data_IF_899187622136
#
_entry.id   IF_899187622136
#
_cell.length_a   1.000
_cell.length_b   1.000
_cell.length_c   1.000
_cell.angle_alpha   90.00
_cell.angle_beta   90.00
_cell.angle_gamma   90.00
#
_symmetry.space_group_name_H-M   'P 1'
#
loop_
_entity.id
_entity.type
_entity.pdbx_description
1 polymer ?
#
# COMPACT_ATOMS: atom_id res chain seq x y z
N UNK A 1 -17.67 16.78 42.66
CA UNK A 1 -17.54 15.32 43.67
C UNK A 1 -16.24 14.39 42.77
N UNK A 2 -14.99 14.21 43.31
CA UNK A 2 -13.62 13.67 42.74
C UNK A 2 -14.25 12.13 43.26
N UNK A 3 -13.99 11.39 42.09
CA UNK A 3 -13.90 9.86 42.11
C UNK A 3 -12.67 9.93 41.70
N UNK A 4 -11.50 9.59 42.87
CA UNK A 4 -9.88 9.21 42.66
C UNK A 4 -10.48 7.77 42.72
N UNK A 5 -10.01 7.32 41.15
CA UNK A 5 -9.41 5.83 40.72
C UNK A 5 -7.51 5.38 41.04
N UNK A 6 -7.32 5.10 41.77
CA UNK A 6 -6.13 4.64 41.90
C UNK A 6 -5.28 3.94 40.80
N UNK A 7 -4.33 4.74 40.29
CA UNK A 7 -3.06 4.26 39.21
C UNK A 7 -1.76 4.36 39.85
N UNK A 8 -1.23 3.04 40.49
CA UNK A 8 0.21 2.89 41.05
C UNK A 8 1.39 3.30 40.06
N UNK A 9 1.85 4.69 40.75
CA UNK A 9 3.26 4.66 40.11
C UNK A 9 4.51 3.95 39.54
N UNK A 10 4.87 3.51 38.57
CA UNK A 10 6.12 2.68 38.53
C UNK A 10 6.62 2.13 37.18
N UNK A 11 5.90 2.49 36.05
CA UNK A 11 5.58 2.08 34.72
C UNK A 11 5.40 2.92 34.04
N UNK A 12 6.27 3.25 32.83
CA UNK A 12 5.75 4.49 31.73
C UNK A 12 4.78 4.06 30.73
N UNK A 13 3.79 2.57 30.80
CA UNK A 13 2.84 2.58 30.33
C UNK A 13 1.51 1.99 31.73
N UNK A 14 1.26 2.96 32.29
CA UNK A 14 0.09 2.29 32.56
C UNK A 14 -1.63 1.74 32.22
N UNK A 15 -1.66 0.55 32.41
CA UNK A 15 -3.08 0.31 31.58
C UNK A 15 -4.01 0.24 32.66
N UNK A 16 -5.39 1.08 31.88
CA UNK A 16 -6.37 1.55 32.73
C UNK A 16 -7.30 0.83 32.42
N UNK A 17 -8.35 -0.17 32.58
CA UNK A 17 -9.19 -1.23 31.81
C UNK A 17 -8.68 -1.82 30.27
N UNK A 18 -7.26 -2.18 30.30
CA UNK A 18 -7.19 -2.64 28.77
C UNK A 18 -6.27 -1.78 27.58
N UNK A 19 -6.90 -0.68 28.45
CA UNK A 19 -6.32 0.83 27.53
C UNK A 19 -4.85 1.16 28.26
N UNK A 20 -3.58 1.50 27.04
CA UNK A 20 -2.92 1.74 27.14
C UNK A 20 -3.05 3.37 27.57
N UNK A 21 -2.84 3.88 28.43
CA UNK A 21 -2.62 5.55 28.86
C UNK A 21 -0.84 5.86 28.58
N UNK A 22 -0.77 7.23 28.53
CA UNK A 22 0.20 7.44 27.93
C UNK A 22 0.43 8.72 28.37
N UNK A 23 1.56 9.32 28.82
CA UNK A 23 2.11 10.62 29.99
C UNK A 23 1.87 11.52 28.77
N UNK A 24 1.60 12.72 29.59
CA UNK A 24 1.28 13.89 28.70
C UNK A 24 2.44 14.88 29.32
N UNK A 25 2.94 16.44 28.77
CA UNK A 25 3.55 17.30 29.09
C UNK A 25 3.20 17.31 30.51
N UNK A 26 4.05 18.43 31.35
CA UNK A 26 4.14 18.64 32.58
C UNK A 26 4.51 19.94 32.29
N UNK A 27 4.63 20.82 31.28
CA UNK A 27 4.13 22.25 31.37
C UNK A 27 4.40 23.01 29.98
N UNK A 28 3.83 24.00 29.96
CA UNK A 28 3.63 24.13 28.68
C UNK A 28 4.26 24.98 27.49
N UNK A 29 5.53 24.30 27.76
CA UNK A 29 6.54 24.82 26.51
C UNK A 29 7.45 23.41 26.22
N UNK A 30 7.57 22.62 26.84
CA UNK A 30 7.89 21.18 26.84
C UNK A 30 7.06 20.44 26.19
N UNK A 31 7.92 19.77 24.95
CA UNK A 31 7.10 18.52 23.54
C UNK A 31 7.17 17.18 24.39
N UNK A 32 6.53 16.35 25.14
CA UNK A 32 6.23 15.56 25.31
C UNK A 32 6.10 14.60 24.08
N UNK A 33 7.11 13.74 24.13
CA UNK A 33 7.01 11.68 23.25
C UNK A 33 6.79 10.95 23.48
N UNK A 34 5.73 10.62 22.89
CA UNK A 34 4.95 8.96 23.10
C UNK A 34 5.44 8.20 21.56
N UNK A 35 6.30 7.32 21.97
CA UNK A 35 6.40 6.63 20.68
C UNK A 35 5.51 5.36 20.99
N UNK A 36 4.69 4.40 20.05
CA UNK A 36 4.16 3.17 19.83
C UNK A 36 5.22 2.21 19.93
N UNK A 37 4.96 1.30 20.69
CA UNK A 37 6.70 -0.31 20.75
C UNK A 37 5.89 -0.96 18.91
N UNK A 38 4.64 -0.61 18.92
CA UNK A 38 3.54 -1.12 17.47
C UNK A 38 3.36 -0.25 16.38
N UNK A 39 3.47 0.09 15.10
CA UNK A 39 3.34 0.50 14.35
C UNK A 39 1.36 0.33 14.38
N UNK A 40 0.72 1.44 14.09
CA UNK A 40 -0.64 1.53 14.38
C UNK A 40 -1.14 1.91 12.70
N UNK A 41 -1.70 0.96 11.95
CA UNK A 41 -2.57 1.77 11.19
C UNK A 41 -4.01 2.75 10.71
N UNK A 42 -4.20 3.18 10.73
CA UNK A 42 -5.51 3.90 11.11
C UNK A 42 -5.85 4.88 10.14
N UNK A 43 -7.14 4.95 9.56
CA UNK A 43 -7.59 6.50 8.44
C UNK A 43 -7.93 7.77 9.57
N UNK A 44 -8.05 7.31 10.74
CA UNK A 44 -8.59 8.43 11.71
C UNK A 44 -8.01 8.28 13.05
N UNK A 45 -7.46 8.90 13.40
CA UNK A 45 -6.74 9.60 14.91
C UNK A 45 -7.68 10.51 16.08
N UNK A 46 -8.14 9.54 17.47
CA UNK A 46 -8.55 9.90 18.17
C UNK A 46 -8.22 9.85 19.87
N UNK A 47 -7.48 11.07 19.95
CA UNK A 47 -6.85 11.62 21.69
C UNK A 47 -8.16 11.27 22.43
N UNK A 48 -7.62 11.28 23.43
CA UNK A 48 -8.84 11.14 24.55
C UNK A 48 -7.89 11.42 25.99
N UNK A 49 -8.42 12.73 25.90
CA UNK A 49 -7.30 13.39 27.65
C UNK A 49 -8.02 13.12 28.39
N UNK A 50 -6.94 11.74 29.63
CA UNK A 50 -7.68 11.56 30.43
C UNK A 50 -7.42 12.58 31.95
N UNK A 51 -6.03 13.18 31.88
CA UNK A 51 -5.97 14.14 33.01
C UNK A 51 -5.01 15.09 32.28
N UNK A 52 -6.11 16.39 33.33
CA UNK A 52 -5.28 17.50 32.72
C UNK A 52 -5.45 19.15 34.06
N UNK A 53 -4.30 19.80 33.58
CA UNK A 53 -4.33 21.07 34.66
C UNK A 53 -5.11 22.22 34.04
N UNK A 54 -5.64 22.69 34.64
CA UNK A 54 -6.72 23.57 35.11
C UNK A 54 -7.69 24.01 33.58
N UNK A 55 -7.01 23.43 32.52
CA UNK A 55 -8.20 23.32 31.15
C UNK A 55 -7.23 22.11 30.14
N UNK A 56 -8.09 21.78 29.81
CA UNK A 56 -7.39 20.89 27.95
C UNK A 56 -7.12 21.76 27.02
N UNK A 57 -5.62 22.24 26.70
CA UNK A 57 -5.17 22.44 25.61
C UNK A 57 -4.24 21.50 24.84
N UNK A 58 -3.91 21.31 23.52
CA UNK A 58 -3.40 21.06 23.31
C UNK A 58 -2.60 21.30 21.25
N UNK A 59 -1.87 21.21 21.40
CA UNK A 59 -0.80 21.14 19.79
C UNK A 59 0.19 19.37 19.51
N UNK A 60 -0.34 18.92 18.50
CA UNK A 60 -0.11 17.74 18.52
C UNK A 60 0.34 17.96 16.90
N UNK A 61 1.48 17.26 16.86
CA UNK A 61 2.08 16.68 15.87
C UNK A 61 2.01 14.84 15.85
N UNK A 62 1.52 14.72 14.67
CA UNK A 62 1.36 12.73 14.56
C UNK A 62 2.21 12.21 13.50
N UNK A 63 3.43 11.81 14.31
CA UNK A 63 4.74 10.90 13.58
C UNK A 63 3.86 9.82 12.74
N UNK A 64 4.41 9.60 11.58
CA UNK A 64 3.95 8.16 10.98
C UNK A 64 4.66 8.34 9.62
N UNK A 65 4.76 7.16 9.37
CA UNK A 65 5.55 6.83 8.02
C UNK A 65 3.82 6.72 6.64
N UNK A 66 4.22 7.95 6.23
CA UNK A 66 3.22 7.46 4.64
C UNK A 66 4.31 6.71 3.54
N UNK A 67 5.57 6.56 3.89
CA UNK A 67 6.05 5.44 3.51
C UNK A 67 6.49 4.63 4.22
N UNK A 68 5.05 3.20 4.46
CA UNK A 68 5.23 2.13 5.14
C UNK A 68 6.74 1.73 5.17
N UNK A 69 7.48 0.51 5.79
CA UNK A 69 9.19 0.06 5.56
C UNK A 69 8.93 -0.56 4.15
N UNK A 70 7.71 -0.84 3.52
CA UNK A 70 7.42 -1.92 2.48
C UNK A 70 7.22 -1.06 1.48
N UNK A 71 7.07 -0.04 0.91
CA UNK A 71 6.90 1.33 -0.29
C UNK A 71 7.59 1.28 -1.43
N UNK A 72 8.50 0.68 -1.53
CA UNK A 72 9.63 0.44 -2.43
C UNK A 72 9.07 0.20 -3.77
N UNK A 73 9.49 0.78 -4.93
CA UNK A 73 9.66 0.09 -6.05
C UNK A 73 10.47 -1.47 -6.05
N UNK A 74 9.88 -2.68 -6.54
CA UNK A 74 10.24 -3.58 -6.93
C UNK A 74 10.92 -4.12 -7.83
N UNK A 75 10.91 -2.87 -9.30
CA UNK A 75 11.61 -3.08 -10.03
C UNK A 75 11.06 -3.31 -11.67
N UNK A 76 9.92 -3.12 -11.95
CA UNK A 76 9.31 -3.25 -13.37
C UNK A 76 9.79 -2.16 -13.80
N UNK A 77 9.94 -0.68 -13.51
CA UNK A 77 10.54 0.03 -14.03
C UNK A 77 11.98 0.41 -14.69
N UNK A 78 12.45 -0.13 -13.73
CA UNK A 78 14.11 0.24 -13.22
C UNK A 78 14.95 -1.56 -13.62
N UNK A 79 14.18 -2.52 -14.42
CA UNK A 79 14.78 -3.47 -14.94
C UNK A 79 14.99 -4.80 -13.33
N UNK A 80 15.41 -4.42 -12.46
CA UNK A 80 15.36 -5.49 -11.14
C UNK A 80 14.63 -6.75 -11.48
N UNK A 81 13.05 -6.45 -11.96
CA UNK A 81 12.27 -7.71 -12.25
C UNK A 81 12.96 -7.77 -13.64
N UNK A 82 13.14 -9.25 -14.13
CA UNK A 82 14.20 -9.62 -15.84
C UNK A 82 12.77 -9.65 -16.30
N UNK A 83 13.11 -9.45 -17.76
CA UNK A 83 11.83 -9.80 -18.83
C UNK A 83 11.35 -11.38 -18.48
N UNK A 84 12.21 -12.21 -18.36
CA UNK A 84 11.46 -14.12 -17.59
C UNK A 84 10.61 -13.95 -16.70
N UNK A 85 10.85 -13.15 -15.33
CA UNK A 85 9.89 -13.16 -15.03
C UNK A 85 8.41 -12.26 -15.16
N UNK A 86 7.87 -12.20 -16.06
CA UNK A 86 7.14 -11.74 -16.99
C UNK A 86 6.25 -12.35 -18.00
N UNK A 87 5.16 -12.74 -17.55
CA UNK A 87 4.30 -13.68 -18.28
C UNK A 87 3.26 -12.85 -18.57
N UNK A 88 1.99 -12.97 -19.84
CA UNK A 88 1.13 -12.48 -19.91
C UNK A 88 0.25 -13.80 -20.51
N UNK A 89 -1.32 -13.69 -20.42
CA UNK A 89 -2.14 -14.65 -21.01
C UNK A 89 -2.28 -14.46 -22.54
N UNK A 90 -1.97 -13.78 -23.11
CA UNK A 90 -1.69 -13.23 -24.58
C UNK A 90 -1.40 -12.09 -24.83
N UNK A 91 -1.10 -11.51 -25.64
CA UNK A 91 -0.20 -9.93 -26.20
C UNK A 91 -0.71 -9.95 -27.78
N UNK A 92 -0.62 -8.75 -28.50
CA UNK A 92 -0.52 -8.16 -29.65
C UNK A 92 1.08 -8.11 -29.98
N UNK A 93 1.26 -8.85 -31.27
CA UNK A 93 2.94 -8.48 -31.50
C UNK A 93 4.19 -7.35 -30.94
N UNK A 94 3.21 -6.21 -31.03
CA UNK A 94 4.25 -5.12 -29.93
C UNK A 94 3.91 -4.75 -28.92
N UNK A 95 3.10 -5.22 -28.12
CA UNK A 95 2.28 -5.33 -26.92
C UNK A 95 3.06 -6.63 -25.73
N UNK A 96 3.93 -7.11 -25.95
CA UNK A 96 4.46 -8.27 -24.86
C UNK A 96 3.98 -7.96 -23.11
N UNK A 97 4.44 -8.96 -22.38
CA UNK A 97 4.32 -9.01 -20.74
C UNK A 97 5.64 -7.86 -20.65
N UNK A 98 6.91 -7.85 -21.18
CA UNK A 98 7.98 -7.35 -20.91
C UNK A 98 7.80 -5.13 -21.37
N UNK A 99 6.43 -5.37 -22.06
CA UNK A 99 6.25 -3.73 -22.75
C UNK A 99 5.38 -3.47 -21.41
N UNK A 100 4.91 -4.52 -20.19
CA UNK A 100 3.72 -3.35 -19.35
C UNK A 100 4.46 -2.86 -17.76
N UNK A 101 6.11 -2.12 -18.33
CA UNK A 101 6.30 -1.29 -17.50
C UNK A 101 6.29 -0.22 -17.30
N UNK A 102 6.66 0.90 -16.69
CA UNK A 102 5.81 1.95 -16.66
C UNK A 102 7.16 2.74 -17.78
N UNK A 103 6.24 3.59 -18.28
CA UNK A 103 7.30 4.86 -19.19
C UNK A 103 7.65 3.61 -20.59
N UNK A 104 7.09 2.98 -20.71
CA UNK A 104 7.24 2.51 -22.54
C UNK A 104 5.87 2.10 -22.68
N UNK A 105 5.81 1.46 -24.14
CA UNK A 105 4.55 1.48 -24.96
C UNK A 105 3.26 0.60 -24.15
N UNK A 106 3.32 0.05 -22.57
CA UNK A 106 2.46 -0.99 -22.11
C UNK A 106 1.91 -2.26 -22.85
N UNK A 107 1.71 -3.27 -21.60
CA UNK A 107 1.25 -4.56 -22.60
C UNK A 107 -0.54 -4.46 -22.83
N UNK A 108 -0.84 -4.90 -24.09
CA UNK A 108 -1.84 -5.47 -24.33
C UNK A 108 -2.05 -6.87 -24.60
N UNK A 109 -3.51 -7.44 -24.45
CA UNK A 109 -3.55 -8.99 -24.55
C UNK A 109 -4.76 -8.88 -25.93
N UNK A 110 -4.49 -9.59 -26.96
CA UNK A 110 -5.39 -9.56 -27.74
C UNK A 110 -7.01 -10.17 -27.17
N UNK A 111 -7.94 -8.99 -27.76
CA UNK A 111 -9.25 -8.54 -28.08
C UNK A 111 -10.06 -10.29 -28.00
N UNK A 112 -9.35 -11.42 -28.69
CA UNK A 112 -10.32 -12.76 -28.54
C UNK A 112 -9.88 -13.43 -27.06
N UNK A 113 -8.85 -12.66 -25.94
CA UNK A 113 -8.75 -13.30 -24.88
C UNK A 113 -9.46 -12.96 -23.80
N UNK A 114 -10.57 -14.31 -23.56
CA UNK A 114 -11.94 -14.04 -22.56
C UNK A 114 -11.06 -13.91 -21.23
N UNK A 115 -9.91 -13.88 -20.84
CA UNK A 115 -9.11 -14.10 -19.07
C UNK A 115 -7.84 -13.47 -19.16
N UNK A 116 -7.69 -12.08 -19.61
CA UNK A 116 -6.63 -11.36 -19.60
C UNK A 116 -5.99 -11.61 -18.40
N UNK A 117 -4.48 -11.98 -18.33
CA UNK A 117 -3.44 -11.68 -17.27
C UNK A 117 -2.33 -10.84 -17.60
N UNK A 118 -1.67 -9.96 -17.07
CA UNK A 118 -0.46 -10.02 -16.66
C UNK A 118 0.32 -10.53 -15.12
N UNK A 119 1.03 -11.19 -15.53
CA UNK A 119 1.53 -11.70 -13.97
C UNK A 119 3.59 -11.46 -13.98
N UNK A 120 3.71 -11.35 -12.94
CA UNK A 120 5.04 -10.63 -12.35
C UNK A 120 5.40 -12.02 -11.51
N UNK A 121 6.17 -13.05 -11.83
CA UNK A 121 7.36 -13.70 -10.26
C UNK A 121 8.74 -13.50 -9.84
N UNK A 122 8.18 -12.65 -8.78
CA UNK A 122 9.04 -12.21 -8.05
C UNK A 122 10.31 -13.43 -7.55
N UNK A 123 9.96 -14.43 -8.17
CA UNK A 123 11.35 -15.27 -7.49
C UNK A 123 11.27 -16.12 -6.61
N UNK A 124 11.09 -14.94 -5.68
CA UNK A 124 11.07 -15.42 -4.13
C UNK A 124 9.79 -14.71 -3.21
N UNK A 125 9.25 -15.44 -1.98
CA UNK A 125 7.90 -14.60 -1.50
C UNK A 125 8.47 -13.15 -1.21
N UNK A 126 7.57 -12.80 -2.13
CA UNK A 126 8.16 -11.06 -1.46
C UNK A 126 6.79 -10.51 -0.92
N UNK A 127 6.57 -9.23 -0.20
CA UNK A 127 6.04 -8.72 0.31
C UNK A 127 5.16 -7.58 -0.63
N UNK A 128 3.90 -7.18 -0.72
CA UNK A 128 3.65 -6.07 -1.76
C UNK A 128 2.83 -5.49 -1.03
N UNK A 129 2.97 -4.25 -0.65
CA UNK A 129 2.01 -2.93 -0.40
C UNK A 129 1.53 -2.66 -1.27
N UNK A 130 0.99 -2.18 -2.70
CA UNK A 130 0.69 -1.46 -3.75
C UNK A 130 1.15 -1.64 -5.05
N UNK A 131 0.15 -1.41 -5.56
CA UNK A 131 0.54 -0.97 -7.27
C UNK A 131 -0.05 0.06 -8.05
N UNK A 132 1.39 0.44 -8.68
CA UNK A 132 1.11 1.57 -9.31
C UNK A 132 0.78 1.06 -10.73
N UNK A 133 -0.23 2.05 -11.34
CA UNK A 133 -0.64 1.62 -13.30
C UNK A 133 -0.73 2.95 -13.67
N UNK A 134 -0.50 2.90 -15.27
CA UNK A 134 -0.54 3.68 -15.95
C UNK A 134 -1.25 3.14 -17.25
N UNK A 135 -2.65 4.20 -17.70
CA UNK A 135 -2.83 4.02 -19.20
C UNK A 135 -2.07 4.47 -20.14
N UNK A 136 -2.37 4.67 -21.28
CA UNK A 136 -1.36 5.24 -22.57
C UNK A 136 -1.66 6.13 -22.82
N UNK A 137 -1.36 7.63 -23.43
CA UNK A 137 -1.06 9.10 -23.74
C UNK A 137 -1.71 8.72 -25.61
N UNK A 138 -0.73 7.90 -26.20
CA UNK A 138 -0.79 7.98 -27.51
C UNK A 138 -1.92 7.29 -27.73
N UNK A 139 -2.88 6.21 -26.91
CA UNK A 139 -3.80 5.37 -27.94
C UNK A 139 -5.27 5.98 -27.11
N UNK A 140 -4.92 6.77 -25.87
CA UNK A 140 -6.14 7.29 -24.89
C UNK A 140 -6.81 5.72 -24.40
N UNK A 141 -5.91 4.39 -24.53
CA UNK A 141 -6.43 3.17 -23.76
C UNK A 141 -6.06 3.32 -22.28
N UNK A 142 -6.74 3.01 -21.33
CA UNK A 142 -6.65 2.93 -20.33
C UNK A 142 -7.47 1.33 -19.44
N UNK A 143 -7.19 1.32 -17.96
CA UNK A 143 -7.95 0.22 -17.27
C UNK A 143 -8.50 0.66 -16.61
N UNK A 144 -10.12 0.49 -16.33
CA UNK A 144 -10.92 1.24 -15.55
C UNK A 144 -11.05 0.07 -13.97
N UNK A 145 -10.67 -0.77 -14.46
CA UNK A 145 -10.98 -1.92 -13.39
C UNK A 145 -10.33 -2.98 -13.30
N UNK A 146 -9.74 -3.66 -12.62
CA UNK A 146 -9.24 -4.55 -12.25
C UNK A 146 -9.27 -5.29 -11.17
N UNK A 147 -8.56 -6.88 -10.90
CA UNK A 147 -8.61 -8.14 -9.31
C UNK A 147 -7.03 -8.09 -9.31
N UNK A 148 -6.67 -8.25 -8.31
CA UNK A 148 -5.30 -8.77 -8.45
C UNK A 148 -5.80 -10.34 -7.94
N UNK A 149 -4.21 -11.10 -8.13
CA UNK A 149 -4.56 -12.52 -8.05
C UNK A 149 -3.30 -13.15 -7.36
N UNK A 150 -2.70 -13.41 -6.08
CA UNK A 150 -1.58 -13.95 -5.08
C UNK A 150 -1.26 -15.12 -4.98
N UNK A 151 -0.30 -15.49 -5.19
CA UNK A 151 -0.28 -17.36 -5.17
C UNK A 151 -0.58 -18.02 -4.24
N UNK A 152 -0.73 -17.30 -2.70
CA UNK A 152 -1.12 -17.54 -1.09
C UNK A 152 -2.07 -17.26 -1.08
N UNK A 153 -2.99 -16.00 -1.74
CA UNK A 153 -3.99 -15.48 -1.17
C UNK A 153 -5.53 -14.98 -2.64
N UNK A 154 -6.19 -15.22 -2.04
CA UNK A 154 -7.26 -15.77 -3.16
C UNK A 154 -7.86 -13.68 -3.76
N UNK A 155 -8.30 -13.93 -4.79
CA UNK A 155 -8.57 -12.43 -5.54
C UNK A 155 -8.89 -11.54 -5.07
N UNK A 156 -7.93 -10.39 -4.82
CA UNK A 156 -8.43 -9.27 -4.06
C UNK A 156 -8.87 -8.45 -5.19
N UNK A 157 -10.36 -7.72 -5.25
CA UNK A 157 -11.08 -6.92 -6.15
C UNK A 157 -10.67 -5.32 -5.75
N UNK A 158 -9.93 -4.50 -6.70
CA UNK A 158 -10.07 -3.31 -6.37
C UNK A 158 -10.22 -2.49 -7.19
N UNK A 159 -11.24 -1.63 -6.88
CA UNK A 159 -11.88 -0.89 -7.88
C UNK A 159 -11.52 0.98 -8.80
N UNK A 160 -10.71 1.23 -9.44
CA UNK A 160 -9.94 2.38 -9.85
C UNK A 160 -10.55 2.80 -10.75
N UNK A 161 -11.42 3.97 -10.58
CA UNK A 161 -11.39 4.75 -11.86
C UNK A 161 -10.14 6.02 -12.56
N UNK A 162 -9.44 5.60 -13.61
CA UNK A 162 -8.43 6.64 -13.97
C UNK A 162 -8.52 7.15 -15.02
N UNK A 163 -8.92 8.47 -14.45
CA UNK A 163 -9.02 9.43 -15.51
C UNK A 163 -7.88 10.57 -15.32
N UNK A 164 -6.47 9.68 -16.08
CA UNK A 164 -5.48 10.27 -16.00
C UNK A 164 -4.35 9.19 -16.64
N UNK A 165 -3.85 9.62 -17.76
CA UNK A 165 -2.44 9.29 -18.52
C UNK A 165 -1.46 9.35 -16.93
N UNK A 166 -1.67 9.87 -16.10
CA UNK A 166 -0.29 10.05 -15.14
C UNK A 166 -0.49 8.47 -14.54
N UNK A 167 0.82 7.97 -13.21
CA UNK A 167 0.83 6.88 -12.89
C UNK A 167 -0.66 7.32 -11.49
N UNK A 168 -0.99 5.81 -11.46
CA UNK A 168 -1.73 6.13 -10.41
C UNK A 168 -1.68 4.84 -9.44
N UNK A 169 -1.47 5.43 -8.14
CA UNK A 169 -1.02 4.75 -6.62
C UNK A 169 -1.92 3.47 -6.11
N UNK A 170 -2.33 2.87 -6.29
CA UNK A 170 -3.30 1.92 -5.29
C UNK A 170 -2.65 0.75 -4.22
N UNK A 171 -2.89 1.16 -2.60
CA UNK A 171 -2.49 0.94 -1.53
C UNK A 171 -3.40 -0.43 -1.37
N UNK A 172 -3.05 -1.72 -1.25
CA UNK A 172 -3.61 -2.99 -0.42
C UNK A 172 -4.19 -2.58 0.87
N UNK A 173 -4.23 -1.89 1.35
CA UNK A 173 -4.49 -2.00 2.99
C UNK A 173 -3.85 -2.55 4.10
N UNK A 174 -2.90 -3.98 3.41
CA UNK A 174 -2.25 -4.43 4.05
C UNK A 174 -1.16 -4.83 3.47
N UNK A 175 0.08 -5.51 4.16
CA UNK A 175 0.82 -6.25 3.49
C UNK A 175 0.74 -7.85 3.24
N UNK A 176 0.22 -7.84 1.68
CA UNK A 176 0.49 -9.27 0.74
C UNK A 176 1.91 -10.48 0.78
N UNK A 177 1.81 -11.28 0.97
CA UNK A 177 3.27 -11.98 0.73
C UNK A 177 2.87 -12.93 -0.54
N UNK A 178 3.21 -12.48 -1.42
CA UNK A 178 3.42 -13.66 -3.31
C UNK A 178 4.65 -13.84 -3.66
N UNK A 179 4.90 -15.07 -4.18
CA UNK A 179 5.90 -15.30 -5.00
C UNK A 179 5.19 -14.98 -7.16
N UNK A 180 4.30 -14.99 -6.73
CA UNK A 180 3.18 -14.66 -8.17
C UNK A 180 1.99 -13.51 -7.91
N UNK A 181 2.38 -12.67 -8.23
CA UNK A 181 1.40 -11.50 -8.76
C UNK A 181 0.56 -11.72 -9.83
N UNK A 182 -0.60 -11.78 -9.90
CA UNK A 182 -1.99 -11.21 -11.16
C UNK A 182 -2.29 -10.05 -11.19
N UNK A 183 -1.74 -9.23 -12.55
CA UNK A 183 -3.31 -7.92 -12.34
C UNK A 183 -4.43 -8.75 -13.27
N UNK A 184 -5.52 -8.60 -13.26
CA UNK A 184 -6.44 -8.81 -14.06
C UNK A 184 -7.28 -8.53 -14.67
N UNK A 185 -7.13 -7.46 -15.80
CA UNK A 185 -8.65 -6.50 -16.20
C UNK A 185 -9.59 -6.83 -16.03
N UNK A 186 -11.00 -6.04 -15.43
CA UNK A 186 -12.06 -6.41 -15.79
C UNK A 186 -12.92 -5.51 -16.84
N UNK A 187 -12.35 -4.44 -16.97
CA UNK A 187 -13.22 -2.81 -17.35
C UNK A 187 -11.84 -2.49 -17.78
N UNK A 188 -12.23 -2.29 -19.58
CA UNK A 188 -11.34 -0.87 -19.62
C UNK A 188 -11.75 0.53 -20.73
N UNK A 189 -11.27 1.12 -21.50
CA UNK A 189 -12.08 2.01 -22.32
C UNK A 189 -11.29 1.89 -23.35
N UNK A 190 -11.76 2.38 -24.37
CA UNK A 190 -10.95 2.16 -25.96
C UNK A 190 -10.36 0.89 -25.94
N UNK A 191 -8.90 0.97 -26.25
CA UNK A 191 -7.99 0.19 -26.65
C UNK A 191 -7.54 -0.25 -25.42
N UNK A 192 -7.52 -1.59 -24.35
CA UNK A 192 -6.56 -2.16 -23.22
C UNK A 192 -4.65 -1.52 -23.98
N UNK A 193 -4.28 -0.84 -22.40
CA UNK A 193 -3.07 -0.69 -22.10
C UNK A 193 -2.88 -0.95 -20.85
N UNK A 194 -2.00 -1.81 -20.36
CA UNK A 194 -1.42 -1.34 -19.08
C UNK A 194 -0.09 -1.52 -19.29
N UNK A 195 0.56 -0.34 -18.39
CA UNK A 195 1.51 -0.15 -17.43
C UNK A 195 1.71 -0.42 -16.04
N UNK A 196 2.45 -0.76 -15.63
CA UNK A 196 2.65 -0.72 -13.67
C UNK A 196 3.98 -1.01 -13.19
N UNK A 197 3.66 -0.84 -11.84
CA UNK A 197 4.87 -1.52 -11.36
C UNK A 197 4.19 -1.58 -9.83
N UNK A 198 4.83 -2.17 -9.05
CA UNK A 198 4.96 -2.94 -7.90
C UNK A 198 5.67 -2.17 -6.20
N UNK A 199 4.93 -2.11 -5.58
CA UNK A 199 4.97 -1.63 -4.76
C UNK A 199 5.61 -2.77 -3.40
N UNK A 200 6.34 -2.98 -2.43
CA UNK A 200 6.63 -3.74 -1.66
C UNK A 200 8.33 -3.81 -1.19
N UNK A 201 8.84 -4.61 -0.84
CA UNK A 201 9.62 -5.19 0.02
C UNK A 201 10.01 -6.44 -0.01
N UNK A 202 11.72 -6.76 -0.27
CA UNK A 202 11.62 -8.12 0.18
C UNK A 202 12.30 -9.00 1.51
N UNK A 203 12.37 -9.94 1.37
CA UNK A 203 12.51 -10.46 2.72
C UNK A 203 13.63 -10.04 3.83
N UNK A 204 13.54 -9.32 4.75
CA UNK A 204 14.51 -8.78 5.59
C UNK A 204 14.45 -7.73 5.94
N UNK A 205 13.34 -6.25 5.63
CA UNK A 205 13.21 -5.11 5.99
C UNK A 205 11.73 -5.25 6.74
N UNK A 206 11.16 -6.04 7.20
CA UNK A 206 10.12 -5.94 8.08
C UNK A 206 11.00 -6.10 9.70
N UNK A 207 11.09 -5.56 10.19
CA UNK A 207 11.63 -5.45 11.72
C UNK A 207 10.53 -5.43 12.60
N UNK A 208 10.52 -6.74 13.10
CA UNK A 208 9.32 -6.92 13.98
C UNK A 208 8.84 -5.78 14.68
#
# INVERSE_FOLDING_TARGET
MSRQRSCSPGDPLYQCRGQSVFIGNHDDRGVAETRLDRMVSAQYVRLLPHDFQHGIYLRLEIMGCTDGICSSPLGLEDGRIHYGQLTSSTHRENNPADAGRLNIPGWSPLPTDPQPYFQVDFLEPTWVSGVVTQGSERTWGYLTKYRLAFSLHGNVTLLFHVCSFVPVTRWLGQLLRARYLRLIPVEFRHTFYLRAEILGCRGGEVIP
#
